data_IF_653390831824
#
_entry.id   IF_653390831824
#
_cell.length_a   1.000
_cell.length_b   1.000
_cell.length_c   1.000
_cell.angle_alpha   90.00
_cell.angle_beta   90.00
_cell.angle_gamma   90.00
#
_symmetry.space_group_name_H-M   'P 1'
#
loop_
_entity.id
_entity.type
_entity.pdbx_description
1 polymer ?
#
# COMPACT_ATOMS: atom_id res chain seq x y z
N UNK A 1 13.31 8.58 -17.35
CA UNK A 1 12.22 9.39 -18.07
C UNK A 1 11.04 10.03 -17.27
N UNK A 2 10.96 11.17 -17.22
CA UNK A 2 10.36 11.67 -16.04
C UNK A 2 8.86 11.57 -16.21
N UNK A 3 8.20 11.33 -15.39
CA UNK A 3 6.68 11.22 -16.12
C UNK A 3 5.48 12.58 -15.65
N UNK A 4 4.97 13.04 -16.06
CA UNK A 4 3.97 14.17 -15.32
C UNK A 4 2.22 13.43 -14.31
N UNK A 5 2.62 12.43 -14.90
CA UNK A 5 1.53 11.26 -14.00
C UNK A 5 2.00 9.95 -14.19
N UNK A 6 0.80 9.33 -13.20
CA UNK A 6 1.60 7.66 -13.11
C UNK A 6 0.93 7.45 -14.71
N UNK A 7 1.30 6.17 -15.50
CA UNK A 7 1.23 6.08 -16.70
C UNK A 7 -0.16 5.09 -16.44
N UNK A 8 -1.14 5.60 -16.85
CA UNK A 8 -2.64 4.95 -16.85
C UNK A 8 -2.53 4.02 -17.46
N UNK A 9 -3.37 2.51 -17.39
CA UNK A 9 -3.88 2.09 -18.60
C UNK A 9 -4.17 2.54 -19.96
N UNK A 10 -3.75 2.15 -20.95
CA UNK A 10 -4.25 2.67 -22.34
C UNK A 10 -5.51 3.04 -22.03
N UNK A 11 -6.39 4.48 -21.60
CA UNK A 11 -7.65 4.81 -21.62
C UNK A 11 -7.93 5.78 -22.44
N UNK A 12 -8.97 5.85 -22.92
CA UNK A 12 -9.45 7.15 -24.15
C UNK A 12 -9.44 8.68 -23.06
N UNK A 13 -8.11 8.84 -24.05
CA UNK A 13 -7.73 10.04 -23.61
C UNK A 13 -8.49 11.14 -24.50
N UNK A 14 -9.36 11.98 -23.53
CA UNK A 14 -10.27 12.91 -24.05
C UNK A 14 -9.10 14.53 -24.03
N UNK A 15 -8.97 14.97 -24.84
CA UNK A 15 -8.22 16.48 -24.92
C UNK A 15 -9.28 17.25 -24.39
N UNK A 16 -8.90 17.58 -22.90
CA UNK A 16 -9.95 19.18 -22.95
C UNK A 16 -8.37 20.01 -22.45
N UNK A 17 -8.58 21.44 -22.91
CA UNK A 17 -7.93 22.48 -23.50
C UNK A 17 -6.20 22.40 -23.63
N UNK A 18 -6.20 21.29 -24.88
CA UNK A 18 -4.69 20.60 -25.20
C UNK A 18 -4.20 19.55 -24.10
N UNK A 19 -4.53 19.41 -22.96
CA UNK A 19 -4.15 18.42 -21.86
C UNK A 19 -4.67 17.04 -22.13
N UNK A 20 -4.11 15.62 -22.52
CA UNK A 20 -4.58 14.61 -22.73
C UNK A 20 -5.18 13.92 -21.64
N UNK A 21 -6.28 13.97 -21.07
CA UNK A 21 -6.82 13.62 -19.54
C UNK A 21 -7.69 12.13 -19.62
N UNK A 22 -7.21 11.12 -19.21
CA UNK A 22 -7.59 9.94 -18.86
C UNK A 22 -9.08 9.81 -17.62
N UNK A 23 -10.38 9.54 -18.38
CA UNK A 23 -11.51 9.38 -17.31
C UNK A 23 -10.96 8.30 -16.34
N UNK A 24 -10.24 6.71 -16.34
CA UNK A 24 -9.95 6.14 -15.18
C UNK A 24 -8.90 6.75 -14.84
N UNK A 25 -7.86 8.17 -14.87
CA UNK A 25 -7.22 8.48 -13.68
C UNK A 25 -7.28 8.17 -12.43
N UNK A 26 -8.44 8.97 -12.21
CA UNK A 26 -8.60 7.97 -10.72
C UNK A 26 -8.55 6.87 -10.14
N UNK A 27 -9.28 6.27 -11.01
CA UNK A 27 -9.24 4.42 -10.59
C UNK A 27 -7.33 4.26 -10.88
N UNK A 28 -6.75 4.22 -11.78
CA UNK A 28 -5.70 3.95 -12.31
C UNK A 28 -4.49 4.56 -11.15
N UNK A 29 -5.10 5.55 -10.51
CA UNK A 29 -3.41 6.24 -9.88
C UNK A 29 -4.47 5.38 -8.45
N UNK A 30 -5.22 5.61 -7.92
CA UNK A 30 -5.36 4.81 -6.52
C UNK A 30 -5.23 3.21 -6.66
N UNK A 31 -5.42 2.37 -7.70
CA UNK A 31 -4.90 1.09 -7.89
C UNK A 31 -3.83 0.88 -7.72
N UNK A 32 -2.91 1.75 -8.72
CA UNK A 32 -1.31 1.54 -8.56
C UNK A 32 -0.81 2.15 -7.03
N UNK A 33 -1.19 3.31 -6.74
CA UNK A 33 -0.60 4.30 -5.92
C UNK A 33 -1.16 3.93 -4.52
N UNK A 34 -1.93 4.18 -4.43
CA UNK A 34 -2.86 3.90 -3.10
C UNK A 34 -2.91 2.67 -2.08
N UNK A 35 -3.83 1.46 -3.32
CA UNK A 35 -3.99 0.32 -3.29
C UNK A 35 -2.61 -0.41 -2.51
N UNK A 36 -1.41 -0.96 -2.68
CA UNK A 36 -0.75 -1.61 -2.37
C UNK A 36 -0.80 -1.19 -0.95
N UNK A 37 -0.52 -0.01 -0.65
CA UNK A 37 -0.24 0.72 0.47
C UNK A 37 -1.10 0.26 1.60
N UNK A 38 -2.46 0.94 1.17
CA UNK A 38 -3.88 0.36 2.42
C UNK A 38 -3.56 -1.16 2.24
N UNK A 39 -3.48 -2.30 1.09
CA UNK A 39 -3.61 -3.13 1.69
C UNK A 39 -2.34 -3.80 2.90
N UNK A 40 -1.02 -3.37 2.54
CA UNK A 40 0.04 -3.82 3.67
C UNK A 40 -0.63 -3.10 4.86
N UNK A 41 -0.90 -2.21 4.92
CA UNK A 41 -1.50 -1.72 6.45
C UNK A 41 -2.47 -2.20 6.55
N UNK A 42 -3.64 -2.97 6.17
CA UNK A 42 -4.92 -3.88 6.59
C UNK A 42 -4.35 -5.18 7.05
N UNK A 43 -3.60 -5.80 5.87
CA UNK A 43 -2.89 -6.99 6.63
C UNK A 43 -2.05 -7.07 8.04
N UNK A 44 -0.92 -6.34 7.56
CA UNK A 44 0.04 -5.95 9.36
C UNK A 44 -0.74 -5.64 9.86
N UNK A 45 -1.86 -5.07 10.11
CA UNK A 45 -2.44 -4.56 11.50
C UNK A 45 -3.56 -5.64 11.70
N UNK A 46 -4.38 -6.52 11.24
CA UNK A 46 -4.94 -7.48 11.18
C UNK A 46 -3.95 -8.45 12.24
N UNK A 47 -2.92 -8.95 11.26
CA UNK A 47 -1.59 -9.81 11.98
C UNK A 47 -1.59 -9.68 13.36
N UNK A 48 -1.09 -8.26 13.21
CA UNK A 48 -0.27 -7.81 15.08
C UNK A 48 -1.75 -7.79 15.84
N UNK A 49 -3.15 -7.42 15.50
CA UNK A 49 -4.51 -7.73 16.43
C UNK A 49 -4.32 -8.93 16.66
N UNK A 50 -4.21 -9.98 15.79
CA UNK A 50 -4.56 -11.20 16.33
C UNK A 50 -3.42 -12.02 17.18
N UNK A 51 -1.96 -11.44 17.19
CA UNK A 51 -1.02 -11.96 17.61
C UNK A 51 -0.87 -11.03 19.18
N UNK A 52 -1.15 -10.01 19.67
CA UNK A 52 -1.63 -9.58 20.90
C UNK A 52 -3.05 -9.59 21.64
N UNK A 53 -4.02 -10.11 20.42
CA UNK A 53 -5.17 -10.26 21.17
C UNK A 53 -5.99 -9.00 21.38
N UNK A 54 -5.38 -8.15 21.03
CA UNK A 54 -6.05 -6.22 21.33
C UNK A 54 -6.17 -5.90 20.07
N UNK A 55 -7.25 -5.42 19.40
CA UNK A 55 -7.32 -4.59 18.01
C UNK A 55 -6.48 -3.29 18.50
N UNK A 56 -6.37 -2.64 19.31
CA UNK A 56 -5.76 -1.28 19.79
C UNK A 56 -4.27 -1.17 19.44
N UNK A 57 -3.63 -2.29 19.53
CA UNK A 57 -2.67 -2.36 18.76
C UNK A 57 -2.32 -2.18 17.38
N UNK A 58 -3.59 -2.37 16.81
CA UNK A 58 -3.56 -2.04 15.20
C UNK A 58 -3.19 -0.89 15.05
N UNK A 59 -3.95 0.44 15.79
CA UNK A 59 -4.06 1.51 15.87
C UNK A 59 -2.31 2.33 15.92
N UNK A 60 -1.48 1.55 16.81
CA UNK A 60 -0.08 2.07 16.89
C UNK A 60 0.79 1.76 16.23
N UNK A 61 0.58 0.19 15.52
CA UNK A 61 1.27 -0.11 14.40
C UNK A 61 0.58 0.82 13.03
N UNK A 62 -0.45 1.43 12.78
CA UNK A 62 -0.88 2.29 11.36
C UNK A 62 0.34 3.34 11.98
N UNK A 63 0.06 4.05 13.21
CA UNK A 63 0.69 5.01 13.39
C UNK A 63 2.59 5.14 13.18
N UNK A 64 2.77 3.94 13.53
CA UNK A 64 4.22 3.38 13.11
C UNK A 64 4.42 3.71 11.86
N UNK A 65 3.44 2.95 10.97
CA UNK A 65 3.62 2.90 9.53
C UNK A 65 3.56 4.29 9.08
N UNK A 66 3.05 5.13 9.55
CA UNK A 66 2.50 6.54 9.12
C UNK A 66 3.86 7.67 9.01
N UNK A 67 4.60 7.41 10.68
CA UNK A 67 5.57 7.96 11.52
C UNK A 67 7.16 7.95 10.36
N UNK A 68 7.28 6.63 9.78
CA UNK A 68 8.19 5.85 9.17
C UNK A 68 8.23 6.58 7.61
N UNK A 69 6.68 6.89 7.25
CA UNK A 69 6.70 7.11 5.86
C UNK A 69 6.42 8.73 5.72
N UNK A 70 6.14 9.65 6.65
CA UNK A 70 6.24 11.11 6.80
C UNK A 70 6.77 11.70 6.10
N UNK A 71 8.56 11.18 6.12
CA UNK A 71 9.82 11.74 5.25
C UNK A 71 10.47 11.08 4.86
N UNK A 72 11.08 11.14 3.30
CA UNK A 72 10.77 13.22 3.07
C UNK A 72 9.49 13.67 2.66
N UNK A 73 9.08 14.58 2.39
CA UNK A 73 7.95 15.06 2.27
C UNK A 73 7.70 15.19 0.26
N UNK A 74 8.61 14.70 -0.64
CA UNK A 74 9.07 14.02 -1.98
C UNK A 74 9.78 13.05 -2.13
N UNK A 75 9.03 12.53 -3.16
CA UNK A 75 10.07 11.87 -4.46
C UNK A 75 10.54 10.88 -4.04
N UNK A 76 10.31 10.37 -2.77
CA UNK A 76 11.15 8.91 -2.32
C UNK A 76 10.68 8.13 -2.60
N UNK A 77 10.74 6.81 -3.48
CA UNK A 77 10.15 5.84 -4.20
C UNK A 77 11.34 4.56 -3.43
N UNK A 78 11.99 4.73 -2.48
CA UNK A 78 12.62 3.59 -1.77
C UNK A 78 11.36 2.34 -1.46
N UNK A 79 12.55 1.24 -1.93
CA UNK A 79 11.51 -0.55 -2.00
C UNK A 79 10.51 -0.16 -0.50
N UNK A 80 11.11 -0.02 0.84
CA UNK A 80 10.14 -0.22 1.89
C UNK A 80 9.24 0.59 2.42
N UNK A 81 9.34 1.49 1.38
CA UNK A 81 8.61 3.01 1.38
C UNK A 81 6.76 2.88 1.25
N UNK A 82 5.93 3.20 2.67
CA UNK A 82 4.75 2.15 2.05
C UNK A 82 4.01 3.59 1.51
N UNK A 83 3.84 5.05 2.44
CA UNK A 83 3.50 6.00 1.76
C UNK A 83 4.12 7.10 0.78
N UNK A 84 4.31 7.24 -0.47
CA UNK A 84 5.00 7.59 -1.20
C UNK A 84 3.95 9.41 -1.44
N UNK A 85 4.68 10.37 -0.93
CA UNK A 85 4.25 11.76 -0.91
C UNK A 85 5.23 12.18 -2.57
N UNK A 86 3.98 12.86 -2.88
CA UNK A 86 4.15 13.72 -4.10
C UNK A 86 3.96 15.35 -3.48
N UNK A 87 4.01 15.91 -2.52
CA UNK A 87 4.02 17.48 -2.17
C UNK A 87 4.66 18.53 -2.89
N UNK A 88 5.25 18.09 -3.88
CA UNK A 88 5.83 19.35 -4.94
C UNK A 88 5.38 18.68 -6.41
N UNK A 89 4.94 20.30 -6.88
CA UNK A 89 4.79 19.99 -8.08
C UNK A 89 5.83 19.57 -9.03
N UNK A 90 6.30 18.69 -8.81
CA UNK A 90 8.08 17.87 -9.49
C UNK A 90 7.13 16.31 -10.75
N UNK A 91 7.50 15.89 -11.60
CA UNK A 91 7.30 15.15 -12.67
C UNK A 91 7.86 13.94 -11.58
N UNK A 92 6.63 12.69 -11.84
CA UNK A 92 7.27 11.71 -11.01
C UNK A 92 9.56 11.11 -11.32
N UNK A 93 10.13 11.59 -10.63
CA UNK A 93 11.53 11.41 -11.46
C UNK A 93 11.85 10.37 -12.21
N UNK A 94 11.21 9.18 -11.14
CA UNK A 94 11.58 7.82 -11.22
C UNK A 94 10.14 6.63 -11.29
N UNK A 95 9.43 6.42 -12.14
CA UNK A 95 8.23 5.89 -12.73
C UNK A 95 8.56 4.25 -12.28
N UNK A 96 9.95 3.85 -12.38
CA UNK A 96 10.02 2.19 -12.58
C UNK A 96 10.28 1.98 -10.94
N UNK A 97 11.32 2.84 -10.34
CA UNK A 97 11.21 2.96 -8.54
C UNK A 97 9.99 2.49 -7.88
N UNK A 98 9.02 3.73 -8.61
CA UNK A 98 8.03 3.55 -8.27
C UNK A 98 6.97 2.21 -8.13
N UNK A 99 6.99 1.77 -9.33
CA UNK A 99 6.32 0.11 -10.03
C UNK A 99 7.03 -0.61 -9.18
N UNK A 100 8.52 -0.51 -8.84
CA UNK A 100 9.12 -1.70 -8.31
C UNK A 100 8.73 -1.74 -6.73
N UNK A 101 8.20 -0.57 -5.95
CA UNK A 101 8.39 -0.56 -4.87
C UNK A 101 6.32 -1.00 -4.61
N UNK A 102 5.59 -0.63 -5.41
CA UNK A 102 4.30 -0.93 -5.49
C UNK A 102 4.29 -2.26 -5.74
N UNK A 103 4.62 -3.46 -6.44
CA UNK A 103 4.83 -4.42 -6.59
C UNK A 103 5.29 -5.08 -5.29
N UNK A 104 6.35 -4.47 -4.70
CA UNK A 104 7.02 -5.26 -3.01
C UNK A 104 6.10 -4.94 -2.45
N UNK A 105 5.18 -4.15 -2.19
CA UNK A 105 4.51 -3.37 -1.18
C UNK A 105 2.99 -4.69 -1.34
N UNK A 106 3.00 -4.84 -2.38
CA UNK A 106 1.80 -5.33 -2.61
C UNK A 106 1.81 -6.79 -2.29
N UNK A 107 3.27 -7.44 -3.19
CA UNK A 107 3.90 -9.01 -2.35
C UNK A 107 3.69 -8.90 -0.96
N UNK A 108 4.13 -8.19 -0.24
CA UNK A 108 4.50 -7.76 1.50
C UNK A 108 3.15 -8.48 1.70
N UNK A 109 2.02 -7.52 1.36
CA UNK A 109 0.69 -7.65 1.99
C UNK A 109 0.36 -8.77 1.76
N UNK A 110 0.24 -9.61 0.49
CA UNK A 110 -0.16 -11.33 0.68
C UNK A 110 0.82 -11.85 1.36
N UNK A 111 2.16 -11.46 1.66
CA UNK A 111 2.86 -12.80 2.96
C UNK A 111 2.10 -12.63 3.99
N UNK A 112 1.63 -11.31 4.31
CA UNK A 112 1.11 -10.88 5.72
C UNK A 112 -0.12 -11.77 6.03
N UNK A 113 -1.38 -11.06 4.87
CA UNK A 113 -2.18 -12.08 4.82
C UNK A 113 -2.15 -13.60 5.16
N UNK A 114 -0.97 -13.96 4.31
CA UNK A 114 -1.08 -15.67 4.93
C UNK A 114 -0.40 -16.08 6.01
N UNK A 115 0.32 -15.21 6.87
CA UNK A 115 0.71 -15.43 7.99
C UNK A 115 0.04 -15.71 8.83
N UNK A 116 -0.53 -14.12 8.66
CA UNK A 116 -2.69 -14.09 9.39
C UNK A 116 -3.00 -14.92 9.22
N UNK A 117 -3.81 -15.99 8.07
CA UNK A 117 -4.38 -16.77 7.95
C UNK A 117 -3.69 -18.38 8.67
N UNK A 118 -2.09 -18.46 8.84
CA UNK A 118 -1.76 -19.59 9.52
C UNK A 118 -2.01 -19.18 10.93
N UNK A 119 -1.71 -18.18 11.31
CA UNK A 119 -1.47 -17.88 12.98
C UNK A 119 -3.39 -18.03 13.45
N UNK A 120 -4.46 -17.60 12.60
CA UNK A 120 -5.74 -17.73 13.13
C UNK A 120 -5.59 -19.17 12.99
N UNK A 121 -5.79 -20.32 12.00
CA UNK A 121 -6.01 -21.78 12.32
C UNK A 121 -5.38 -22.56 13.62
N UNK A 122 -4.06 -21.62 13.87
CA UNK A 122 -3.34 -22.46 15.32
C UNK A 122 -4.32 -22.24 16.14
N UNK A 123 -4.07 -20.61 16.22
CA UNK A 123 -5.51 -20.48 17.87
C UNK A 123 -6.67 -20.85 17.71
N UNK A 124 -7.37 -21.21 16.32
CA UNK A 124 -8.72 -21.75 16.88
C UNK A 124 -8.49 -23.48 17.02
N UNK A 125 -7.18 -23.92 16.62
CA UNK A 125 -6.88 -25.61 17.48
C UNK A 125 -7.17 -25.81 18.07
N UNK A 126 -6.33 -24.57 19.11
CA UNK A 126 -5.66 -25.06 20.10
C UNK A 126 -7.09 -24.38 21.58
N UNK A 127 -7.98 -23.99 21.01
CA UNK A 127 -9.25 -23.79 21.30
C UNK A 127 -10.18 -24.61 21.47
N UNK A 128 -9.77 -25.23 20.00
CA UNK A 128 -11.08 -26.55 19.99
C UNK A 128 -10.26 -27.82 20.64
N UNK A 129 -9.14 -27.96 21.06
CA UNK A 129 -8.23 -28.71 21.85
C UNK A 129 -8.36 -28.41 23.74
N UNK A 130 -8.45 -27.18 23.43
CA UNK A 130 -8.79 -26.95 25.28
C UNK A 130 -10.54 -27.44 25.74
N UNK A 131 -11.75 -27.55 24.34
CA UNK A 131 -13.20 -27.70 24.94
C UNK A 131 -13.24 -29.34 24.69
N UNK A 132 -12.03 -30.03 24.79
CA UNK A 132 -12.60 -31.79 24.75
C UNK A 132 -11.49 -32.25 26.13
#
# INVERSE_FOLDING_TARGET
MAAACIPTFHAFKIKLDRFDVSVYAYFSTFAIWLFPGVMLVVALSMMVSLLSNNPITAFAVQFAVLLLSITPLKGDYSIYKVFIRHNAIEPIADIQALYVNRVFIFAMSIVFAFITAWLWQIKRRSIGERLK
#
